data_IF_995583977208
#
_entry.id   IF_995583977208
#
_cell.length_a   1.000
_cell.length_b   1.000
_cell.length_c   1.000
_cell.angle_alpha   90.00
_cell.angle_beta   90.00
_cell.angle_gamma   90.00
#
_symmetry.space_group_name_H-M   'P 1'
#
loop_
_entity.id
_entity.type
_entity.pdbx_description
1 polymer ?
#
# COMPACT_ATOMS: atom_id res chain seq x y z
N UNK A 1 37.34 29.96 -41.58
CA UNK A 1 36.42 28.83 -41.61
C UNK A 1 36.07 28.49 -42.81
N UNK A 2 36.47 27.26 -43.40
CA UNK A 2 35.89 26.56 -44.36
C UNK A 2 34.41 26.57 -44.22
N UNK A 3 33.83 26.72 -45.54
CA UNK A 3 32.27 26.48 -45.37
C UNK A 3 32.13 25.14 -45.81
N UNK A 4 31.46 24.47 -45.14
CA UNK A 4 30.53 23.08 -45.02
C UNK A 4 30.01 23.35 -46.05
N UNK A 5 30.39 22.27 -46.85
CA UNK A 5 29.70 22.44 -48.71
C UNK A 5 28.34 21.76 -48.00
N UNK A 6 26.98 22.87 -48.09
CA UNK A 6 25.61 22.46 -47.75
C UNK A 6 25.66 21.45 -49.06
N UNK A 7 26.01 21.53 -50.06
CA UNK A 7 25.75 20.33 -51.31
C UNK A 7 26.26 18.50 -50.69
N UNK A 8 27.07 19.01 -50.68
CA UNK A 8 27.69 17.44 -49.70
C UNK A 8 26.55 16.87 -48.62
N UNK A 9 26.48 17.79 -47.74
CA UNK A 9 25.67 17.12 -46.37
C UNK A 9 24.52 16.99 -46.70
N UNK A 10 23.55 17.43 -47.61
CA UNK A 10 22.23 17.29 -48.49
C UNK A 10 22.25 15.93 -49.04
N UNK A 11 23.39 15.50 -49.65
CA UNK A 11 23.27 14.20 -50.70
C UNK A 11 23.23 13.42 -49.60
N UNK A 12 24.31 13.55 -48.50
CA UNK A 12 24.62 12.22 -47.79
C UNK A 12 23.16 12.09 -46.73
N UNK A 13 22.85 13.44 -46.45
CA UNK A 13 21.25 13.24 -46.07
C UNK A 13 19.97 11.85 -46.73
N UNK A 14 20.43 12.59 -48.11
CA UNK A 14 19.34 12.21 -49.31
C UNK A 14 19.35 10.32 -49.29
N UNK A 15 20.57 10.35 -49.35
CA UNK A 15 21.14 8.85 -49.42
C UNK A 15 21.19 7.75 -48.10
N UNK A 16 20.76 8.59 -47.15
CA UNK A 16 20.98 8.08 -45.55
C UNK A 16 19.50 7.88 -44.97
N UNK A 17 18.39 8.50 -45.66
CA UNK A 17 17.01 8.65 -45.81
C UNK A 17 16.46 7.20 -46.77
N UNK A 18 16.90 7.69 -48.21
CA UNK A 18 16.36 6.42 -48.98
C UNK A 18 16.79 5.07 -48.92
N UNK A 19 18.29 5.04 -47.93
CA UNK A 19 18.32 3.57 -47.40
C UNK A 19 17.69 3.56 -46.65
N UNK A 20 17.66 3.77 -45.58
CA UNK A 20 16.27 3.75 -44.12
C UNK A 20 15.40 3.40 -44.76
N UNK A 21 14.88 3.92 -45.76
CA UNK A 21 13.34 4.03 -46.42
C UNK A 21 13.02 2.85 -46.85
N UNK A 22 14.22 2.67 -47.95
CA UNK A 22 13.97 1.15 -48.76
C UNK A 22 14.44 -0.13 -47.86
N UNK A 23 15.27 -0.02 -47.14
CA UNK A 23 15.21 -1.19 -45.97
C UNK A 23 13.63 -0.96 -45.29
N UNK A 24 12.84 -0.48 -45.04
CA UNK A 24 11.79 -0.28 -44.00
C UNK A 24 10.93 -0.94 -45.07
N UNK A 25 10.61 -0.28 -45.99
CA UNK A 25 9.68 -0.57 -47.48
C UNK A 25 9.85 -2.10 -47.68
N UNK A 26 10.66 -2.68 -47.97
CA UNK A 26 11.50 -4.31 -48.40
C UNK A 26 10.74 -4.70 -46.73
N UNK A 27 11.06 -4.70 -45.95
CA UNK A 27 10.52 -5.26 -44.64
C UNK A 27 9.11 -5.41 -44.45
N UNK A 28 8.18 -3.80 -44.81
CA UNK A 28 6.69 -4.34 -44.31
C UNK A 28 6.31 -4.89 -45.56
N UNK A 29 6.92 -4.95 -46.78
CA UNK A 29 6.11 -5.40 -48.18
C UNK A 29 6.74 -7.14 -47.80
N UNK A 30 7.33 -7.78 -46.82
CA UNK A 30 8.13 -8.85 -47.10
C UNK A 30 6.86 -9.42 -45.80
N UNK A 31 6.53 -8.98 -44.56
CA UNK A 31 5.33 -8.93 -43.66
C UNK A 31 4.18 -8.64 -44.27
N UNK A 32 3.82 -8.03 -44.45
CA UNK A 32 2.52 -7.99 -45.59
C UNK A 32 1.87 -8.34 -46.85
N UNK A 33 2.73 -9.36 -47.56
CA UNK A 33 2.23 -9.60 -48.86
C UNK A 33 1.38 -10.09 -48.71
N UNK A 34 0.54 -10.88 -48.00
CA UNK A 34 -0.19 -11.31 -47.92
C UNK A 34 -1.81 -10.82 -48.01
N UNK A 35 -1.63 -9.30 -47.31
CA UNK A 35 -2.73 -8.37 -47.39
C UNK A 35 -2.82 -7.77 -48.49
N UNK A 36 -1.77 -7.81 -48.69
CA UNK A 36 -1.57 -6.61 -50.11
C UNK A 36 -2.08 -6.68 -51.28
N UNK A 37 -2.86 -6.19 -52.33
CA UNK A 37 -3.82 -6.25 -53.46
C UNK A 37 -1.74 -6.17 -54.87
N UNK A 38 -1.93 -7.62 -55.29
CA UNK A 38 -1.45 -7.56 -56.33
C UNK A 38 -0.46 -6.57 -57.35
N UNK A 39 -1.27 -5.66 -57.08
CA UNK A 39 -1.52 -4.37 -58.45
C UNK A 39 -0.49 -3.99 -57.47
N UNK A 40 -0.52 -3.10 -55.70
CA UNK A 40 0.09 -2.82 -54.64
C UNK A 40 1.63 -3.24 -54.41
N UNK A 41 1.42 -4.10 -54.60
CA UNK A 41 2.30 -5.30 -54.36
C UNK A 41 3.67 -4.60 -55.53
N UNK A 42 3.14 -5.00 -56.50
CA UNK A 42 4.24 -4.89 -58.24
C UNK A 42 4.41 -3.20 -58.18
N UNK A 43 3.71 -2.31 -57.85
CA UNK A 43 3.81 -0.96 -57.74
C UNK A 43 4.90 -0.98 -56.63
N UNK A 44 5.19 -1.21 -55.23
CA UNK A 44 6.20 -1.36 -54.36
C UNK A 44 6.92 -1.84 -54.42
N UNK A 45 7.30 -2.73 -55.36
CA UNK A 45 8.55 -3.39 -55.54
C UNK A 45 9.01 -2.42 -56.52
N UNK A 46 8.21 -2.12 -57.72
CA UNK A 46 8.80 -1.13 -58.66
C UNK A 46 9.77 -0.08 -58.68
N UNK A 47 8.78 0.62 -57.06
CA UNK A 47 9.40 1.87 -56.38
C UNK A 47 10.60 1.56 -55.89
N UNK A 48 10.33 0.38 -54.83
CA UNK A 48 11.66 0.15 -54.31
C UNK A 48 13.23 -0.44 -55.33
N UNK A 49 13.38 -0.99 -56.37
CA UNK A 49 13.63 -1.12 -57.74
C UNK A 49 14.63 -0.24 -58.27
N UNK A 50 13.62 0.95 -58.40
CA UNK A 50 13.99 2.29 -58.82
C UNK A 50 15.12 3.40 -57.82
N UNK A 51 14.60 3.17 -56.17
CA UNK A 51 15.22 3.53 -55.61
C UNK A 51 16.77 2.76 -55.20
N UNK A 52 16.20 1.35 -55.16
CA UNK A 52 17.73 1.11 -55.39
C UNK A 52 18.77 1.36 -56.31
N UNK A 53 18.19 1.44 -57.49
CA UNK A 53 18.88 1.80 -58.95
C UNK A 53 19.41 3.36 -58.54
N UNK A 54 18.42 4.34 -58.33
CA UNK A 54 19.14 5.68 -57.77
C UNK A 54 20.36 5.91 -56.68
N UNK A 55 20.20 4.67 -55.73
CA UNK A 55 21.09 4.73 -54.80
C UNK A 55 22.41 4.51 -54.89
N UNK A 56 22.52 3.48 -56.15
CA UNK A 56 23.77 2.67 -56.29
C UNK A 56 24.31 3.71 -57.63
N UNK A 57 23.32 5.12 -58.43
CA UNK A 57 23.92 5.65 -59.50
C UNK A 57 24.06 7.01 -58.38
N UNK A 58 23.66 6.67 -57.49
CA UNK A 58 24.28 8.45 -57.16
C UNK A 58 23.46 9.35 -57.50
N UNK A 59 22.79 9.49 -57.46
CA UNK A 59 21.52 10.73 -58.05
C UNK A 59 20.61 11.27 -57.13
N UNK A 60 21.37 12.02 -56.67
CA UNK A 60 20.32 12.98 -55.09
C UNK A 60 18.92 13.29 -55.35
N UNK A 61 18.69 14.17 -56.47
CA UNK A 61 17.41 14.85 -56.87
C UNK A 61 16.22 13.15 -57.44
N UNK A 62 17.01 12.21 -58.08
CA UNK A 62 15.91 11.14 -58.27
C UNK A 62 16.01 10.39 -56.80
N UNK A 63 16.66 10.42 -55.87
CA UNK A 63 16.65 9.52 -54.40
C UNK A 63 15.80 10.18 -53.79
N UNK A 64 15.55 11.63 -53.83
CA UNK A 64 14.46 12.37 -53.14
C UNK A 64 12.78 12.03 -53.46
N UNK A 65 12.91 12.27 -55.16
CA UNK A 65 11.74 12.41 -55.82
C UNK A 65 10.92 10.88 -55.39
N UNK A 66 11.68 9.95 -55.44
CA UNK A 66 11.55 8.34 -55.49
C UNK A 66 11.40 7.67 -53.98
N UNK A 67 11.76 8.59 -53.05
CA UNK A 67 11.68 8.51 -51.52
C UNK A 67 10.25 9.32 -51.43
N UNK A 68 10.06 10.15 -51.75
CA UNK A 68 8.55 10.78 -51.30
C UNK A 68 7.60 9.55 -52.22
N UNK A 69 7.52 9.65 -53.93
CA UNK A 69 6.40 8.68 -54.12
C UNK A 69 6.35 7.51 -53.21
N UNK A 70 7.26 6.49 -52.83
CA UNK A 70 7.79 5.68 -51.85
C UNK A 70 6.44 5.30 -50.92
N UNK A 71 7.35 6.59 -50.17
CA UNK A 71 6.20 7.17 -48.56
C UNK A 71 4.95 7.30 -49.31
N UNK A 72 4.52 7.97 -49.65
CA UNK A 72 3.30 8.27 -50.30
C UNK A 72 2.55 7.33 -50.90
N UNK A 73 2.80 6.06 -51.38
CA UNK A 73 2.73 4.42 -51.74
C UNK A 73 2.78 3.90 -50.54
N UNK A 74 3.53 3.80 -49.67
CA UNK A 74 3.36 3.19 -48.60
C UNK A 74 2.25 3.10 -47.23
N UNK A 75 2.23 5.40 -47.04
CA UNK A 75 0.75 6.01 -46.48
C UNK A 75 -0.25 5.04 -47.10
N UNK A 76 -0.58 5.30 -48.51
CA UNK A 76 -2.08 4.37 -48.92
C UNK A 76 -1.75 3.15 -48.73
N UNK A 77 -0.97 2.39 -48.57
CA UNK A 77 -0.68 0.64 -48.68
C UNK A 77 -0.82 0.26 -46.99
N UNK A 78 -0.34 0.85 -46.35
CA UNK A 78 -0.62 0.87 -44.57
C UNK A 78 -0.85 2.38 -43.94
N UNK A 79 -2.15 2.41 -44.13
CA UNK A 79 -2.75 3.47 -43.42
C UNK A 79 -1.80 3.52 -41.44
N UNK A 80 -1.82 4.53 -40.78
CA UNK A 80 -1.10 4.14 -39.54
C UNK A 80 -2.50 4.36 -38.72
N UNK A 81 -2.61 3.10 -38.22
CA UNK A 81 -3.70 3.21 -36.96
C UNK A 81 -3.68 3.88 -36.12
N UNK A 82 -4.78 5.09 -36.35
CA UNK A 82 -4.55 6.53 -35.61
C UNK A 82 -5.29 6.08 -34.29
N UNK A 83 -4.78 5.30 -33.20
CA UNK A 83 -5.81 4.88 -31.85
C UNK A 83 -4.62 4.19 -31.32
N UNK A 84 -3.75 3.75 -31.66
CA UNK A 84 -2.57 2.75 -30.89
C UNK A 84 -2.40 2.89 -29.72
N UNK A 85 -1.22 3.69 -29.81
CA UNK A 85 -1.10 4.82 -28.14
C UNK A 85 -1.68 4.81 -27.36
N UNK A 86 -3.21 5.55 -27.26
CA UNK A 86 -3.83 5.70 -26.41
C UNK A 86 -4.64 3.83 -26.08
N UNK A 87 -4.50 3.42 -26.67
CA UNK A 87 -5.39 1.78 -26.10
C UNK A 87 -4.49 1.58 -25.32
N UNK A 88 -3.43 1.37 -26.28
CA UNK A 88 -1.62 0.74 -25.19
C UNK A 88 -1.69 1.39 -23.48
N UNK A 89 -1.70 2.48 -23.38
CA UNK A 89 -1.68 3.46 -22.49
C UNK A 89 -3.09 3.00 -21.77
N UNK A 90 -4.25 2.79 -22.25
CA UNK A 90 -5.14 2.21 -21.19
C UNK A 90 -4.92 0.30 -20.87
N UNK A 91 -4.52 -0.32 -21.56
CA UNK A 91 -4.01 -1.34 -21.11
C UNK A 91 -2.93 -1.89 -19.98
N UNK A 92 -2.00 -1.05 -20.38
CA UNK A 92 -0.96 -0.78 -19.35
C UNK A 92 -1.50 -0.50 -17.91
N UNK A 93 -2.11 0.64 -17.88
CA UNK A 93 -2.92 1.64 -16.83
C UNK A 93 -4.11 0.30 -16.36
N UNK A 94 -4.46 -0.06 -17.21
CA UNK A 94 -5.68 -1.04 -16.45
C UNK A 94 -4.84 -2.63 -15.78
N UNK A 95 -3.93 -2.94 -16.45
CA UNK A 95 -3.13 -4.20 -15.96
C UNK A 95 -2.18 -3.95 -14.79
N UNK A 96 -1.88 -2.69 -14.95
CA UNK A 96 -1.38 -1.77 -13.14
C UNK A 96 -2.14 -1.94 -12.51
N UNK A 97 -3.20 -1.11 -12.54
CA UNK A 97 -4.39 -1.39 -11.51
C UNK A 97 -4.79 -2.17 -11.05
N UNK A 98 -5.31 -3.55 -11.91
CA UNK A 98 -5.65 -4.97 -11.65
C UNK A 98 -4.45 -5.47 -10.37
N UNK A 99 -2.87 -5.40 -11.41
CA UNK A 99 -1.94 -6.14 -10.15
C UNK A 99 -2.19 -5.35 -8.74
N UNK A 100 -2.15 -3.68 -8.87
CA UNK A 100 -2.24 -3.49 -7.67
C UNK A 100 -3.28 -3.55 -6.68
N UNK A 101 -4.27 -3.71 -7.08
CA UNK A 101 -5.50 -4.67 -6.60
C UNK A 101 -5.73 -5.85 -5.94
N UNK A 102 -4.81 -6.32 -6.77
CA UNK A 102 -4.47 -8.00 -6.91
C UNK A 102 -3.23 -8.18 -5.26
N UNK A 103 -2.42 -6.91 -5.37
CA UNK A 103 -1.43 -7.14 -4.39
C UNK A 103 -2.25 -6.28 -3.12
N UNK A 104 -3.14 -5.52 -3.25
CA UNK A 104 -3.92 -5.24 -2.12
C UNK A 104 -4.95 -5.82 -2.03
N UNK A 105 -5.48 -7.09 -1.87
CA UNK A 105 -6.44 -7.67 -1.72
C UNK A 105 -5.77 -9.03 -0.87
N UNK A 106 -4.95 -9.22 -1.50
CA UNK A 106 -4.35 -10.66 -1.19
C UNK A 106 -2.93 -10.66 -0.03
N UNK A 107 -2.22 -9.67 -0.13
CA UNK A 107 -0.84 -9.53 0.34
C UNK A 107 -0.37 -8.33 1.67
N UNK A 108 -1.62 -7.48 1.28
CA UNK A 108 -1.23 -6.15 2.29
C UNK A 108 -2.29 -5.00 2.38
N UNK A 109 -3.28 -5.73 3.78
CA UNK A 109 -4.64 -5.20 3.87
C UNK A 109 -4.40 -3.47 5.22
N UNK A 110 -4.46 -2.52 4.17
CA UNK A 110 -4.53 -0.81 5.43
C UNK A 110 -5.57 -1.21 6.49
N UNK A 111 -5.46 -1.02 7.58
CA UNK A 111 -6.06 -0.95 9.03
C UNK A 111 -5.84 0.59 9.85
N UNK A 112 -6.41 0.96 9.94
CA UNK A 112 -6.63 2.29 11.07
C UNK A 112 -6.95 2.04 12.77
N UNK A 113 -6.28 2.06 13.45
CA UNK A 113 -6.25 1.59 14.89
C UNK A 113 -6.81 2.95 15.16
N UNK A 114 -8.56 2.51 15.92
CA UNK A 114 -9.08 3.06 16.70
C UNK A 114 -8.86 3.45 18.19
N UNK A 115 -8.59 2.71 19.07
CA UNK A 115 -8.35 2.43 20.29
C UNK A 115 -6.71 2.21 20.79
N UNK A 116 -6.23 2.67 21.91
CA UNK A 116 -5.41 2.70 22.66
C UNK A 116 -5.06 1.74 23.56
N UNK A 117 -5.37 0.49 23.10
CA UNK A 117 -5.34 -0.93 23.34
C UNK A 117 -4.21 -1.74 23.49
N UNK A 118 -3.25 -1.16 22.30
CA UNK A 118 -2.52 -1.84 21.95
C UNK A 118 -0.78 -0.60 22.18
N UNK A 119 -1.23 0.69 23.26
CA UNK A 119 0.09 1.17 23.32
C UNK A 119 0.69 0.60 24.73
N UNK A 120 2.21 0.57 24.54
CA UNK A 120 3.14 1.89 23.31
C UNK A 120 3.27 1.07 22.26
N UNK A 121 2.62 -0.07 21.76
CA UNK A 121 3.33 -0.70 20.36
C UNK A 121 2.33 -0.07 19.60
N UNK A 122 1.09 0.03 19.53
CA UNK A 122 -0.24 0.92 18.86
C UNK A 122 -0.03 1.76 19.11
N UNK A 123 -1.02 3.23 18.17
CA UNK A 123 -1.61 4.24 19.59
C UNK A 123 -2.87 4.18 18.87
N UNK A 124 -3.79 4.07 18.87
CA UNK A 124 -5.18 4.79 18.34
C UNK A 124 -5.19 6.74 18.62
N UNK A 125 -6.67 6.72 18.85
CA UNK A 125 -7.24 8.24 18.84
C UNK A 125 -6.11 8.33 20.52
N UNK A 126 -5.68 9.87 20.37
CA UNK A 126 -5.24 10.19 21.73
C UNK A 126 -4.78 11.85 21.71
N UNK A 127 -5.31 12.68 22.51
CA UNK A 127 -5.10 14.13 22.74
C UNK A 127 -3.93 14.33 22.51
N UNK A 128 -3.47 15.35 22.20
CA UNK A 128 -2.10 16.24 22.25
C UNK A 128 -2.06 17.25 23.26
N UNK A 129 -1.15 16.90 24.29
CA UNK A 129 -1.38 18.06 25.18
C UNK A 129 -0.51 19.62 25.03
N UNK A 130 0.43 19.68 24.57
CA UNK A 130 0.93 20.86 23.80
C UNK A 130 0.66 21.30 22.73
N UNK A 131 -0.67 21.41 22.00
CA UNK A 131 -1.12 22.03 21.38
C UNK A 131 -0.96 23.55 20.89
N UNK A 132 -0.46 24.12 20.11
CA UNK A 132 -0.54 25.64 20.07
C UNK A 132 -1.63 25.65 18.52
N UNK A 133 -2.66 26.70 19.70
CA UNK A 133 -4.02 26.59 18.26
C UNK A 133 -3.27 28.13 17.44
N UNK A 134 -2.02 28.80 17.45
CA UNK A 134 -2.13 29.71 17.01
C UNK A 134 -0.71 29.26 15.60
N UNK A 135 -0.26 28.23 15.28
CA UNK A 135 0.07 27.66 14.49
C UNK A 135 -0.16 28.65 13.27
N UNK A 136 0.67 28.57 12.00
CA UNK A 136 0.15 29.54 10.54
C UNK A 136 -0.50 27.73 10.06
N UNK A 137 -1.54 28.92 9.35
CA UNK A 137 -2.41 27.26 8.38
C UNK A 137 -1.72 26.80 7.68
N UNK A 138 -0.74 27.27 7.05
CA UNK A 138 0.19 25.85 6.42
C UNK A 138 0.86 24.87 6.88
N UNK A 139 1.42 25.27 7.77
CA UNK A 139 1.74 24.60 9.23
C UNK A 139 1.10 23.41 9.52
N UNK A 140 -0.24 23.70 10.21
CA UNK A 140 -1.39 23.03 10.46
C UNK A 140 -1.91 22.31 9.20
N UNK A 141 -2.10 22.34 8.07
CA UNK A 141 -2.13 21.68 6.87
C UNK A 141 -1.32 20.81 6.74
N UNK A 142 -0.28 20.94 6.99
CA UNK A 142 1.35 19.48 6.69
C UNK A 142 1.50 19.13 7.78
N UNK A 143 0.59 19.47 9.27
CA UNK A 143 0.85 18.69 10.63
C UNK A 143 -0.28 17.90 10.22
N UNK A 144 -1.27 18.15 9.51
CA UNK A 144 -2.33 17.23 10.02
C UNK A 144 -2.33 16.41 8.68
N UNK A 145 -1.45 16.38 7.53
CA UNK A 145 -1.58 15.48 6.11
C UNK A 145 -0.03 14.57 7.04
N UNK A 146 0.76 14.98 7.27
CA UNK A 146 1.92 14.58 7.64
C UNK A 146 2.19 13.69 9.18
N UNK A 147 1.88 14.59 9.97
CA UNK A 147 1.94 14.43 10.90
C UNK A 147 0.71 13.98 11.99
N UNK A 148 -0.99 13.77 11.86
CA UNK A 148 -1.82 13.58 12.01
C UNK A 148 -2.36 14.19 13.08
N UNK A 149 -1.61 15.63 13.12
CA UNK A 149 -2.81 16.46 13.82
C UNK A 149 -3.66 17.63 13.49
N UNK A 150 -5.04 16.78 14.53
CA UNK A 150 -5.91 16.89 13.95
C UNK A 150 -6.84 17.89 14.38
N UNK A 151 -6.21 19.54 14.67
CA UNK A 151 -7.33 20.29 15.37
C UNK A 151 -8.79 20.13 15.24
N UNK A 152 -8.71 20.83 16.50
CA UNK A 152 -10.28 20.47 17.16
C UNK A 152 -11.03 22.01 17.83
N UNK A 153 -10.37 23.23 16.68
CA UNK A 153 -10.62 24.46 17.21
C UNK A 153 -11.91 24.61 17.15
N UNK A 154 -12.77 25.66 17.92
CA UNK A 154 -14.43 25.96 17.00
C UNK A 154 -14.09 27.31 16.74
N UNK A 155 -13.40 28.47 17.04
CA UNK A 155 -13.13 29.81 16.60
C UNK A 155 -13.06 29.74 15.42
N UNK A 156 -13.56 30.05 13.88
CA UNK A 156 -13.05 29.69 12.57
C UNK A 156 -14.20 29.74 11.62
N UNK A 157 -13.50 30.75 11.02
CA UNK A 157 -14.97 31.84 9.40
C UNK A 157 -15.42 30.95 9.08
N UNK A 158 -17.12 30.97 8.61
CA UNK A 158 -17.71 30.62 7.11
C UNK A 158 -16.97 29.48 6.22
N UNK A 159 -15.99 29.59 5.60
CA UNK A 159 -14.93 29.25 4.85
C UNK A 159 -14.39 27.60 5.34
N UNK A 160 -14.39 27.90 6.82
CA UNK A 160 -13.79 26.90 6.97
C UNK A 160 -15.27 25.68 7.88
N UNK A 161 -16.21 26.42 7.72
CA UNK A 161 -17.43 24.89 7.85
C UNK A 161 -17.54 24.32 7.20
N UNK A 162 -17.18 24.77 6.05
CA UNK A 162 -17.57 23.90 4.98
C UNK A 162 -16.30 22.72 4.67
N UNK A 163 -15.10 23.58 4.98
CA UNK A 163 -13.88 22.60 4.98
C UNK A 163 -13.97 21.46 6.49
N UNK A 164 -14.56 21.87 7.25
CA UNK A 164 -14.71 21.03 8.71
C UNK A 164 -15.69 19.55 8.17
N UNK A 165 -16.53 20.49 7.80
CA UNK A 165 -17.58 19.36 6.84
C UNK A 165 -17.29 18.68 5.93
N UNK A 166 -16.38 19.08 5.42
CA UNK A 166 -15.68 17.86 4.15
C UNK A 166 -14.64 17.17 4.73
N UNK A 167 -14.05 17.75 6.03
CA UNK A 167 -12.95 16.75 7.03
C UNK A 167 -13.88 15.87 7.71
N UNK A 168 -15.08 15.84 7.96
CA UNK A 168 -15.94 15.35 8.79
C UNK A 168 -16.57 14.03 7.97
N UNK A 169 -16.85 14.43 6.47
CA UNK A 169 -16.95 13.78 5.47
C UNK A 169 -16.20 12.52 4.88
N UNK A 170 -14.63 12.99 4.65
CA UNK A 170 -13.81 12.59 4.78
C UNK A 170 -13.42 11.22 5.86
N UNK A 171 -13.20 12.08 7.18
CA UNK A 171 -12.20 11.27 8.12
C UNK A 171 -13.13 11.14 9.74
N UNK A 172 -14.50 11.66 9.87
CA UNK A 172 -15.71 10.84 10.57
C UNK A 172 -15.21 11.13 12.14
N UNK A 173 -14.54 12.77 12.15
CA UNK A 173 -14.52 13.59 13.16
C UNK A 173 -15.06 14.84 13.43
N UNK A 174 -15.54 15.69 14.60
CA UNK A 174 -16.17 17.21 14.67
C UNK A 174 -15.08 17.55 15.52
N UNK A 175 -14.75 18.61 14.97
CA UNK A 175 -14.47 19.78 16.07
C UNK A 175 -15.03 19.69 17.65
N UNK A 176 -14.25 19.80 18.76
CA UNK A 176 -14.48 19.94 20.05
C UNK A 176 -13.55 20.37 20.65
N UNK A 177 -14.19 21.77 21.90
CA UNK A 177 -13.06 22.13 22.36
C UNK A 177 -11.71 22.76 22.28
N UNK A 178 -10.88 23.01 21.28
CA UNK A 178 -10.08 23.69 21.59
C UNK A 178 -8.49 22.95 21.31
N UNK A 179 -8.39 21.40 21.56
CA UNK A 179 -7.60 20.42 21.67
C UNK A 179 -6.95 20.46 20.26
N UNK A 180 -5.86 18.99 20.28
CA UNK A 180 -5.96 18.63 19.18
C UNK A 180 -5.13 17.35 19.11
N UNK A 181 -5.99 16.31 18.38
CA UNK A 181 -6.41 15.02 18.72
C UNK A 181 -5.03 14.20 17.60
N UNK A 182 -4.80 13.31 18.04
CA UNK A 182 -3.95 12.64 17.16
C UNK A 182 -4.29 11.55 16.44
N UNK A 183 -4.18 11.16 15.37
CA UNK A 183 -4.86 10.14 14.82
C UNK A 183 -4.21 9.20 14.99
N UNK A 184 -4.66 8.03 15.19
CA UNK A 184 -3.99 6.49 15.42
C UNK A 184 -3.19 6.34 14.70
N UNK A 185 -2.36 5.20 14.09
CA UNK A 185 -1.95 4.69 13.22
C UNK A 185 -2.28 4.13 12.25
N UNK A 186 -1.86 4.34 11.09
CA UNK A 186 -2.65 3.38 10.06
C UNK A 186 -1.10 2.52 9.38
N UNK A 187 -1.67 0.77 9.77
CA UNK A 187 -0.70 -0.31 9.84
C UNK A 187 -1.09 -0.94 8.31
N UNK A 188 0.13 -1.86 7.99
CA UNK A 188 -0.31 -2.80 6.79
C UNK A 188 -0.25 -4.10 7.69
N UNK A 189 -1.07 -4.57 7.28
CA UNK A 189 -1.42 -6.30 8.14
C UNK A 189 -1.22 -7.55 6.44
N UNK A 190 -0.32 -8.47 6.98
CA UNK A 190 0.15 -9.39 5.80
C UNK A 190 -0.46 -10.18 6.45
N UNK A 191 -1.54 -10.57 5.12
CA UNK A 191 -2.29 -11.82 5.07
C UNK A 191 -1.67 -13.46 4.51
N UNK A 192 -0.16 -13.01 3.93
CA UNK A 192 0.63 -14.07 3.47
C UNK A 192 1.06 -14.92 3.94
N UNK A 193 2.52 -14.36 4.95
CA UNK A 193 2.98 -14.76 5.81
C UNK A 193 2.84 -16.08 6.52
N UNK A 194 1.17 -16.28 7.22
CA UNK A 194 1.12 -17.31 7.87
C UNK A 194 0.51 -18.26 7.17
N UNK A 195 0.62 -18.52 5.99
CA UNK A 195 0.43 -19.47 5.27
C UNK A 195 1.92 -20.36 5.04
N UNK A 196 3.58 -19.75 4.95
CA UNK A 196 4.44 -20.46 5.14
C UNK A 196 5.07 -20.68 6.54
N UNK A 197 4.86 -19.81 7.31
CA UNK A 197 5.37 -20.37 9.37
C UNK A 197 3.95 -20.05 9.96
N UNK A 198 4.07 -20.77 11.04
CA UNK A 198 3.13 -20.65 12.14
C UNK A 198 3.47 -19.46 13.13
N UNK A 199 2.25 -18.78 13.15
CA UNK A 199 2.41 -17.98 13.81
C UNK A 199 2.94 -18.01 15.38
N UNK A 200 3.72 -16.89 15.57
CA UNK A 200 4.49 -16.81 17.00
C UNK A 200 4.13 -16.39 17.92
N UNK A 201 4.34 -16.65 19.16
CA UNK A 201 4.28 -15.42 20.54
C UNK A 201 4.71 -14.53 20.35
N UNK A 202 3.92 -12.82 20.93
CA UNK A 202 4.48 -11.75 20.51
C UNK A 202 4.42 -11.21 19.28
N UNK A 203 3.89 -12.30 18.41
CA UNK A 203 3.42 -11.70 16.81
C UNK A 203 2.27 -10.47 17.51
N UNK A 204 2.46 -9.27 16.58
CA UNK A 204 0.76 -8.32 16.83
C UNK A 204 -0.40 -9.07 15.45
N UNK A 205 -0.94 -9.37 15.82
CA UNK A 205 -2.38 -10.23 15.22
C UNK A 205 -3.44 -9.16 14.95
N UNK A 206 -3.71 -9.18 13.90
CA UNK A 206 -5.16 -9.30 13.60
C UNK A 206 -5.97 -10.21 12.98
N UNK A 207 -7.31 -10.10 13.88
CA UNK A 207 -8.24 -11.22 13.92
C UNK A 207 -9.68 -10.60 13.93
N UNK A 208 -10.85 -11.53 13.25
CA UNK A 208 -12.21 -11.27 13.27
C UNK A 208 -13.00 -11.24 14.60
N UNK A 209 -13.65 -10.97 15.45
CA UNK A 209 -14.40 -11.16 16.30
C UNK A 209 -15.56 -12.04 16.14
N UNK A 210 -15.99 -12.38 15.36
CA UNK A 210 -17.41 -13.15 14.91
C UNK A 210 -17.39 -14.32 15.86
N UNK A 211 -16.19 -15.41 15.90
CA UNK A 211 -16.37 -16.24 16.12
C UNK A 211 -15.71 -16.06 18.50
N UNK A 212 -15.55 -15.28 19.09
CA UNK A 212 -15.16 -15.19 20.13
C UNK A 212 -16.09 -15.13 21.05
N UNK A 213 -16.39 -16.70 21.23
CA UNK A 213 -17.28 -16.88 21.76
C UNK A 213 -18.19 -16.36 23.58
N UNK A 214 -17.15 -16.00 24.20
CA UNK A 214 -17.26 -15.09 24.95
C UNK A 214 -17.56 -13.04 25.21
N UNK A 215 -17.18 -13.35 24.21
CA UNK A 215 -17.22 -11.53 23.89
C UNK A 215 -19.21 -11.60 23.35
N UNK A 216 -19.66 -9.81 23.76
CA UNK A 216 -20.75 -9.88 23.33
C UNK A 216 -21.45 -9.33 22.42
N UNK A 217 -22.33 -9.62 22.24
CA UNK A 217 -22.56 -9.48 20.22
C UNK A 217 -22.69 -8.02 19.87
N UNK A 218 -22.35 -6.97 20.59
CA UNK A 218 -22.02 -5.49 20.21
C UNK A 218 -20.67 -5.27 20.11
N UNK A 219 -19.85 -6.45 20.25
CA UNK A 219 -18.54 -5.88 19.64
C UNK A 219 -18.09 -7.57 19.15
N UNK A 220 -19.12 -7.92 18.18
CA UNK A 220 -18.73 -8.90 17.26
C UNK A 220 -19.10 -8.48 16.10
N UNK A 221 -18.43 -8.99 14.65
CA UNK A 221 -18.65 -8.03 13.50
C UNK A 221 -17.15 -7.26 13.25
N UNK A 222 -16.46 -7.53 14.14
CA UNK A 222 -15.26 -6.20 14.21
C UNK A 222 -13.67 -7.09 14.01
N UNK A 223 -12.30 -5.98 13.54
CA UNK A 223 -11.48 -6.65 13.38
C UNK A 223 -11.08 -6.48 14.79
N UNK A 224 -10.27 -6.88 15.47
CA UNK A 224 -9.55 -6.67 16.87
C UNK A 224 -7.61 -6.55 16.34
N UNK A 225 -6.77 -5.92 16.87
CA UNK A 225 -5.74 -6.23 17.03
C UNK A 225 -5.23 -6.55 18.00
N UNK A 226 -4.08 -7.34 18.62
CA UNK A 226 -3.72 -8.16 20.15
C UNK A 226 -2.33 -8.79 19.50
N UNK A 227 -1.52 -8.51 20.46
CA UNK A 227 -0.30 -9.42 20.58
C UNK A 227 -0.80 -10.91 21.45
N UNK A 228 -0.22 -12.31 20.26
CA UNK A 228 -0.16 -13.32 20.37
C UNK A 228 0.77 -13.76 21.33
N UNK A 229 0.12 -14.23 22.45
CA UNK A 229 0.42 -14.91 23.65
C UNK A 229 0.49 -16.24 23.93
N UNK A 230 -0.48 -17.01 23.43
CA UNK A 230 -0.96 -18.48 24.02
C UNK A 230 -1.27 -19.10 22.52
N UNK A 231 -0.61 -20.41 22.20
CA UNK A 231 -1.34 -20.71 21.40
C UNK A 231 -1.58 -22.39 21.77
N UNK A 232 -2.85 -23.37 20.58
CA UNK A 232 -3.03 -23.98 21.20
C UNK A 232 -2.47 -25.52 22.34
N UNK A 233 -2.79 -25.46 23.66
CA UNK A 233 -2.02 -26.38 24.32
C UNK A 233 -1.18 -25.88 25.19
N UNK A 234 -0.83 -24.18 25.24
CA UNK A 234 -0.27 -23.79 26.25
C UNK A 234 -0.80 -23.13 27.24
N UNK A 235 -0.10 -23.27 28.36
CA UNK A 235 -0.90 -22.91 29.99
C UNK A 235 -0.10 -21.08 30.02
N UNK A 236 -1.44 -20.34 30.41
CA UNK A 236 -0.93 -18.77 30.81
C UNK A 236 -1.35 -19.02 32.01
N UNK A 237 -0.47 -17.80 32.13
CA UNK A 237 -0.49 -17.12 33.51
C UNK A 237 -0.29 -15.57 33.49
N UNK A 238 -1.41 -15.11 34.60
CA UNK A 238 -0.62 -13.37 34.80
C UNK A 238 -0.27 -13.16 35.95
N UNK A 239 1.25 -13.58 36.24
CA UNK A 239 1.85 -13.02 37.50
C UNK A 239 2.45 -11.38 37.31
N UNK A 240 1.99 -10.80 37.31
CA UNK A 240 1.94 -9.21 36.91
C UNK A 240 3.45 -8.86 38.13
N UNK A 241 4.31 -8.15 36.76
CA UNK A 241 3.84 -7.41 35.46
C UNK A 241 3.85 -8.43 34.37
N UNK A 242 4.21 -9.59 34.69
CA UNK A 242 4.58 -10.56 33.48
C UNK A 242 3.70 -11.66 32.89
N UNK A 243 3.50 -12.00 31.73
CA UNK A 243 2.73 -13.29 31.50
C UNK A 243 4.21 -14.29 31.80
N UNK A 244 3.28 -15.45 32.07
CA UNK A 244 4.17 -16.69 31.86
C UNK A 244 3.42 -17.49 31.15
N UNK A 245 3.88 -18.07 30.17
CA UNK A 245 3.63 -19.17 29.18
C UNK A 245 3.83 -20.58 29.53
N UNK A 246 3.20 -21.36 29.70
CA UNK A 246 4.37 -23.09 30.61
C UNK A 246 5.05 -22.67 31.79
N UNK A 247 4.68 -21.41 32.54
CA UNK A 247 5.75 -21.35 34.02
C UNK A 247 6.51 -20.49 33.30
N UNK A 248 6.75 -20.00 32.15
CA UNK A 248 8.47 -19.20 32.07
C UNK A 248 7.63 -17.97 31.56
N UNK A 249 8.68 -16.85 31.87
CA UNK A 249 7.81 -15.58 31.33
C UNK A 249 8.35 -15.32 29.91
N UNK A 250 7.09 -14.90 29.14
CA UNK A 250 7.10 -14.54 27.44
C UNK A 250 7.71 -13.36 27.49
N UNK A 251 9.13 -13.15 26.76
CA UNK A 251 9.84 -12.39 26.56
C UNK A 251 10.79 -12.30 25.43
N UNK A 252 9.81 -12.86 24.03
CA UNK A 252 10.00 -13.30 23.14
C UNK A 252 10.55 -12.31 22.44
N UNK A 253 9.67 -11.06 22.41
CA UNK A 253 9.80 -9.99 21.56
C UNK A 253 10.88 -8.91 22.79
N UNK A 254 11.14 -7.45 21.59
CA UNK A 254 11.65 -5.95 22.35
C UNK A 254 11.03 -5.20 23.27
N UNK A 255 9.57 -5.62 22.45
CA UNK A 255 8.52 -5.19 23.14
C UNK A 255 8.17 -5.29 24.26
N UNK A 256 8.08 -6.62 24.89
CA UNK A 256 7.78 -7.11 26.16
C UNK A 256 9.06 -6.09 27.30
N UNK A 257 10.07 -6.18 26.68
CA UNK A 257 10.66 -5.17 27.97
C UNK A 257 10.32 -4.06 28.31
N UNK A 258 9.75 -3.91 27.14
CA UNK A 258 8.90 -1.88 27.62
C UNK A 258 7.56 -2.14 28.17
N UNK A 259 6.81 -3.17 28.01
CA UNK A 259 5.66 -3.43 28.72
C UNK A 259 5.76 -3.85 29.97
N UNK A 260 6.80 -4.57 30.48
CA UNK A 260 7.21 -4.84 31.66
C UNK A 260 8.06 -3.76 32.55
N UNK A 261 8.92 -2.81 31.89
CA UNK A 261 9.53 -2.04 32.46
C UNK A 261 9.07 -1.14 33.29
N UNK A 262 7.56 -0.91 33.58
CA UNK A 262 6.54 -0.35 34.40
C UNK A 262 7.46 0.74 34.11
N UNK A 263 7.54 1.68 32.94
CA UNK A 263 8.09 3.24 33.37
C UNK A 263 6.88 3.87 32.53
N UNK A 264 7.09 5.43 31.92
CA UNK A 264 5.77 6.00 31.51
C UNK A 264 4.55 5.85 31.45
N UNK A 265 3.87 5.50 32.28
CA UNK A 265 2.85 4.93 32.97
C UNK A 265 2.06 4.26 32.33
N UNK A 266 2.79 2.98 31.79
CA UNK A 266 2.79 1.33 31.57
C UNK A 266 3.15 0.62 32.82
N UNK A 267 2.24 -0.53 33.07
CA UNK A 267 2.24 -1.13 34.55
C UNK A 267 2.53 -2.86 33.77
N UNK A 268 2.81 -3.17 33.34
CA UNK A 268 2.70 -4.65 32.55
C UNK A 268 1.73 -5.22 32.32
N UNK A 269 1.17 -6.45 32.47
CA UNK A 269 0.52 -7.45 32.12
C UNK A 269 -0.12 -7.45 33.58
N UNK A 270 -1.76 -7.02 33.54
CA UNK A 270 -2.53 -6.91 35.40
C UNK A 270 -3.62 -7.91 34.83
N UNK A 271 -3.72 -7.90 36.30
CA UNK A 271 -4.92 -8.75 36.67
C UNK A 271 -6.30 -7.20 36.53
N UNK A 272 -7.29 -7.76 35.90
CA UNK A 272 -8.42 -6.38 35.82
C UNK A 272 -9.29 -6.37 36.76
N UNK A 273 -8.82 -5.15 37.51
CA UNK A 273 -9.77 -4.91 39.17
C UNK A 273 -11.36 -4.41 38.35
N UNK A 274 -11.66 -4.16 36.89
CA UNK A 274 -13.14 -3.64 37.07
C UNK A 274 -13.17 -3.11 35.06
N UNK A 275 -14.35 -4.17 34.62
CA UNK A 275 -15.23 -4.87 35.21
C UNK A 275 -14.78 -6.61 35.32
N UNK A 276 -15.55 -6.91 35.99
CA UNK A 276 -14.70 -8.44 35.85
C UNK A 276 -13.98 -9.47 35.05
N UNK A 277 -12.77 -9.50 34.79
CA UNK A 277 -12.34 -10.33 33.45
C UNK A 277 -13.35 -11.72 33.94
N UNK A 278 -13.31 -12.48 32.93
CA UNK A 278 -13.78 -13.77 32.80
C UNK A 278 -12.94 -14.74 33.33
N UNK A 279 -11.44 -14.14 32.88
CA UNK A 279 -10.21 -15.05 33.37
C UNK A 279 -9.66 -14.08 33.74
N UNK A 280 -8.52 -15.46 34.59
CA UNK A 280 -7.67 -14.18 35.91
C UNK A 280 -8.54 -13.72 36.77
N UNK A 281 -8.57 -14.19 37.75
CA UNK A 281 -8.97 -13.11 38.96
C UNK A 281 -7.38 -13.33 40.01
N UNK A 282 -6.89 -13.99 39.75
CA UNK A 282 -5.67 -13.91 40.79
C UNK A 282 -4.73 -14.37 39.80
N UNK A 283 -3.20 -14.37 40.45
CA UNK A 283 -2.10 -14.50 40.19
C UNK A 283 -1.85 -15.99 39.69
N UNK A 284 -2.74 -16.83 40.52
CA UNK A 284 -2.97 -18.50 40.65
C UNK A 284 -3.26 -18.95 39.21
N UNK A 285 -4.47 -18.35 38.77
CA UNK A 285 -5.06 -19.12 37.75
C UNK A 285 -4.51 -18.93 36.61
N UNK A 286 -4.61 -20.10 36.11
CA UNK A 286 -3.91 -20.72 34.89
C UNK A 286 -5.30 -20.73 34.01
N UNK A 287 -5.13 -20.41 32.49
CA UNK A 287 -5.91 -20.50 31.37
C UNK A 287 -5.03 -21.79 30.90
N UNK A 288 -5.96 -22.67 29.90
CA UNK A 288 -5.04 -23.38 29.01
C UNK A 288 -5.84 -23.36 27.64
N UNK A 289 -4.90 -22.78 26.21
CA UNK A 289 -5.37 -22.56 25.22
C UNK A 289 -5.73 -23.64 24.67
N UNK A 290 -6.92 -24.12 24.36
CA UNK A 290 -7.58 -25.17 23.68
C UNK A 290 -7.05 -25.40 22.42
N UNK A 291 -6.75 -26.58 21.42
CA UNK A 291 -6.61 -26.97 20.33
C UNK A 291 -7.10 -26.10 19.16
N UNK A 292 -5.68 -25.98 18.37
CA UNK A 292 -6.54 -24.75 16.89
C UNK A 292 -6.94 -23.76 17.36
N UNK A 293 -6.84 -22.63 18.34
CA UNK A 293 -7.36 -21.76 19.16
C UNK A 293 -5.95 -20.88 19.81
N UNK A 294 -6.43 -19.19 19.86
CA UNK A 294 -5.07 -18.50 20.28
C UNK A 294 -5.61 -17.20 21.09
N UNK A 295 -4.61 -17.38 22.27
CA UNK A 295 -4.74 -16.60 22.95
C UNK A 295 -4.09 -15.07 23.15
N UNK A 296 -4.87 -13.70 23.33
CA UNK A 296 -4.24 -13.00 22.98
C UNK A 296 -4.39 -11.69 23.83
N UNK A 297 -3.67 -11.00 24.14
CA UNK A 297 -3.75 -9.37 25.17
C UNK A 297 -3.32 -8.58 24.11
N UNK A 298 -3.88 -7.36 24.79
CA UNK A 298 -3.48 -5.93 24.66
C UNK A 298 -2.38 -5.18 25.21
N UNK A 299 -1.52 -4.85 24.96
CA UNK A 299 0.21 -4.63 25.86
C UNK A 299 -0.26 -3.55 26.42
N UNK A 300 -1.25 -2.72 26.32
CA UNK A 300 -2.20 -1.62 27.12
C UNK A 300 -3.39 -2.43 28.58
N UNK A 301 -2.46 -3.12 29.04
CA UNK A 301 -3.34 -3.77 29.84
C UNK A 301 -4.17 -3.66 30.67
N UNK A 302 -4.66 -2.14 31.16
CA UNK A 302 -5.60 -1.75 31.99
C UNK A 302 -6.55 -0.69 31.13
N UNK A 303 -6.37 -1.34 29.51
CA UNK A 303 -7.21 -0.26 28.74
C UNK A 303 -7.65 -1.09 27.29
N UNK A 304 -7.75 -2.35 27.75
CA UNK A 304 -7.68 -3.33 26.60
C UNK A 304 -8.89 -4.40 27.10
N UNK A 305 -10.29 -4.87 26.48
CA UNK A 305 -10.74 -5.89 26.01
C UNK A 305 -10.32 -6.62 25.35
N UNK A 306 -9.18 -7.96 26.19
CA UNK A 306 -8.82 -9.15 25.15
C UNK A 306 -9.54 -10.32 26.04
N UNK A 307 -8.13 -11.32 26.02
CA UNK A 307 -8.54 -12.78 26.38
C UNK A 307 -8.48 -12.77 27.56
N UNK A 308 -8.52 -12.04 28.57
CA UNK A 308 -8.69 -11.82 30.21
C UNK A 308 -10.30 -11.66 30.10
N UNK A 309 -10.95 -11.21 29.40
CA UNK A 309 -12.36 -10.99 29.34
C UNK A 309 -13.17 -12.26 28.59
N UNK A 310 -12.60 -12.72 27.37
CA UNK A 310 -13.14 -13.58 26.59
C UNK A 310 -12.41 -15.26 26.05
N UNK A 311 -11.34 -14.64 26.34
CA UNK A 311 -10.60 -16.31 26.56
C UNK A 311 -10.04 -16.03 24.81
N UNK A 312 -9.60 -17.72 24.44
CA UNK A 312 -9.19 -17.38 23.24
C UNK A 312 -10.11 -17.12 22.00
N UNK A 313 -9.72 -17.45 20.64
CA UNK A 313 -10.33 -17.34 19.36
C UNK A 313 -9.95 -18.49 18.27
N UNK A 314 -10.88 -19.13 17.42
CA UNK A 314 -10.30 -20.05 16.81
C UNK A 314 -9.61 -19.73 15.79
N UNK A 315 -8.48 -20.32 14.86
CA UNK A 315 -7.38 -20.06 14.46
C UNK A 315 -7.63 -19.53 12.69
N UNK A 316 -9.12 -20.05 12.82
CA UNK A 316 -9.80 -19.19 11.13
C UNK A 316 -10.09 -18.08 11.31
N UNK A 317 -10.86 -17.32 12.37
CA UNK A 317 -10.72 -16.17 12.40
C UNK A 317 -9.60 -15.45 12.75
N UNK A 318 -8.08 -15.98 12.02
CA UNK A 318 -6.85 -15.32 12.10
C UNK A 318 -6.75 -14.13 10.71
N UNK A 319 -6.77 -13.15 10.39
CA UNK A 319 -6.62 -12.48 9.51
C UNK A 319 -4.95 -12.13 9.11
N UNK A 320 -4.22 -11.54 9.52
CA UNK A 320 -2.58 -11.77 9.42
C UNK A 320 -1.87 -10.97 10.16
N UNK A 321 -0.50 -10.59 9.91
CA UNK A 321 0.51 -9.87 10.93
C UNK A 321 0.23 -8.50 10.48
N UNK A 322 0.46 -8.03 11.79
CA UNK A 322 0.70 -6.12 11.31
C UNK A 322 2.07 -6.22 11.41
N UNK A 323 3.17 -5.58 10.17
CA UNK A 323 4.11 -5.43 10.40
C UNK A 323 4.44 -4.44 10.19
N UNK A 324 4.26 -3.50 9.54
CA UNK A 324 4.17 -1.88 9.56
C UNK A 324 3.70 -0.56 9.85
N UNK A 325 4.08 0.43 10.39
CA UNK A 325 3.23 1.90 10.80
C UNK A 325 3.49 2.51 9.68
N UNK A 326 2.89 2.90 8.70
CA UNK A 326 3.29 3.92 7.30
C UNK A 326 2.53 5.10 7.70
N UNK A 327 1.98 5.49 8.17
CA UNK A 327 1.15 6.54 8.95
C UNK A 327 1.31 6.55 10.25
N UNK A 328 1.30 7.81 11.20
CA UNK A 328 1.70 9.44 10.36
C UNK A 328 3.19 9.12 10.36
N UNK A 329 3.56 10.13 9.44
CA UNK A 329 5.17 10.25 9.23
C UNK A 329 6.26 10.17 9.94
N UNK A 330 5.82 10.13 11.61
CA UNK A 330 6.54 10.38 12.71
C UNK A 330 7.88 9.16 13.53
N UNK A 331 8.04 9.29 14.09
CA UNK A 331 8.96 8.73 14.99
C UNK A 331 8.37 6.95 14.95
N UNK A 332 7.03 7.19 14.95
CA UNK A 332 6.35 5.86 14.47
C UNK A 332 6.31 5.03 13.02
N UNK A 333 6.84 5.88 12.35
CA UNK A 333 7.17 5.09 11.01
C UNK A 333 7.57 3.89 10.94
N UNK A 334 7.76 3.04 10.44
CA UNK A 334 8.45 1.84 10.44
C UNK A 334 7.90 0.39 10.98
N UNK A 335 8.68 -0.14 11.14
CA UNK A 335 8.56 -1.68 11.46
C UNK A 335 7.76 -2.27 12.83
N UNK A 336 6.41 -2.54 12.92
CA UNK A 336 6.04 -3.42 14.20
C UNK A 336 6.97 -4.50 14.67
N UNK A 337 7.68 -3.93 16.33
CA UNK A 337 8.13 -4.72 17.01
C UNK A 337 7.68 -4.87 18.39
#
# INVERSE_FOLDING_TARGET
MPRVDIYWWRKYQARKRGRELLLGAQKLLRMHRDILEPRQVNGLKGLCADLSLALAENRPHLIVELSGKLEKELARAFPERSGSGWRENIEVLLVAAIVAMAIRSFFIQPFKIPTGSMQPTLYGLYPVENYNPRTPFPQRVADTLFLGKWPTDQHAPLLRGALNYLGWLIFGTWPGDGKCIMRGDHIFVDRFTYHFRRPQRGDVIVFETNEVKDLPESYRNKFYIKRLIGIGGDKIQINPPHVLVNGSILDSRPAFRRIYSCQNGYNGYVIPDFPPAKYFRTPADVYTVPPDEFFVLGDNSRSSLDGRFWGSFPRRSLIGRAIVVYWPFSERFGLIN
#
